data_IF_013347919028
#
_entry.id   IF_013347919028
#
_cell.length_a   1.000
_cell.length_b   1.000
_cell.length_c   1.000
_cell.angle_alpha   90.00
_cell.angle_beta   90.00
_cell.angle_gamma   90.00
#
_symmetry.space_group_name_H-M   'P 1'
#
loop_
_entity.id
_entity.type
_entity.pdbx_description
1 polymer ?
#
# COMPACT_ATOMS: atom_id res chain seq x y z
N UNK A 1 -15.80 1.81 16.83
CA UNK A 1 -15.04 1.69 17.29
C UNK A 1 -13.90 1.35 16.38
N UNK A 2 -12.65 1.67 15.44
CA UNK A 2 -12.06 0.74 14.68
C UNK A 2 -10.65 0.41 15.09
N UNK A 3 -10.16 -0.49 14.81
CA UNK A 3 -9.10 -1.50 15.23
C UNK A 3 -8.26 -1.63 14.12
N UNK A 4 -6.80 -1.78 14.63
CA UNK A 4 -5.86 -1.65 13.35
C UNK A 4 -5.67 -3.66 13.48
N UNK A 5 -5.19 -3.96 12.26
CA UNK A 5 -5.05 -4.85 11.65
C UNK A 5 -4.09 -5.06 10.96
N UNK A 6 -2.69 -6.35 11.38
CA UNK A 6 -1.79 -6.42 10.35
C UNK A 6 -1.93 -7.38 9.93
N UNK A 7 -1.41 -7.49 8.05
CA UNK A 7 -1.23 -8.55 7.26
C UNK A 7 -0.16 -8.84 6.97
N UNK A 8 -0.01 -10.32 6.78
CA UNK A 8 1.16 -10.77 6.64
C UNK A 8 1.30 -10.47 5.18
N UNK A 9 3.02 -10.24 4.70
CA UNK A 9 2.15 -10.29 3.01
C UNK A 9 4.05 -11.18 2.44
N UNK A 10 4.49 -11.15 1.46
CA UNK A 10 5.19 -11.48 0.57
C UNK A 10 6.00 -9.98 0.76
N UNK A 11 7.77 -10.96 0.94
CA UNK A 11 8.45 -9.23 0.41
C UNK A 11 8.33 -8.82 -1.04
N UNK A 12 8.40 -7.09 -1.18
CA UNK A 12 8.25 -6.59 -2.21
C UNK A 12 6.86 -7.09 -3.19
N UNK A 13 6.13 -7.52 -2.31
CA UNK A 13 4.44 -7.28 -2.94
C UNK A 13 3.78 -6.71 -2.03
N UNK A 14 4.13 -5.84 -1.00
CA UNK A 14 3.27 -4.79 -0.48
C UNK A 14 2.33 -3.89 -1.17
N UNK A 15 2.78 -3.08 -2.11
CA UNK A 15 2.46 -2.12 -3.14
C UNK A 15 0.99 -2.69 -3.70
N UNK A 16 1.23 -3.93 -4.01
CA UNK A 16 0.47 -4.61 -5.34
C UNK A 16 -0.35 -5.53 -4.44
N UNK A 17 -0.37 -5.86 -3.24
CA UNK A 17 -1.24 -6.13 -1.92
C UNK A 17 -2.40 -4.79 -1.78
N UNK A 18 -1.53 -3.51 -1.43
CA UNK A 18 -2.33 -2.53 -1.02
C UNK A 18 -3.49 -2.27 -2.21
N UNK A 19 -2.92 -2.10 -3.83
CA UNK A 19 -3.57 -1.74 -4.74
C UNK A 19 -4.57 -3.02 -4.85
N UNK A 20 -4.75 -3.98 -4.38
CA UNK A 20 -5.46 -4.96 -4.59
C UNK A 20 -6.89 -4.36 -3.67
N UNK A 21 -6.26 -4.36 -2.16
CA UNK A 21 -7.21 -4.15 -1.48
C UNK A 21 -7.69 -3.09 -1.74
N UNK A 22 -7.50 -2.17 -1.72
CA UNK A 22 -8.30 -0.77 -2.12
C UNK A 22 -9.28 -1.15 -3.36
N UNK A 23 -8.99 -1.64 -4.53
CA UNK A 23 -9.74 -2.35 -5.32
C UNK A 23 -11.02 -3.43 -4.82
N UNK A 24 -10.36 -4.13 -4.44
CA UNK A 24 -11.79 -5.02 -3.39
C UNK A 24 -13.09 -4.50 -2.25
N UNK A 25 -11.66 -3.74 -1.71
CA UNK A 25 -13.09 -2.95 -0.86
C UNK A 25 -14.40 -2.00 -1.60
N UNK A 26 -13.56 -1.56 -3.11
CA UNK A 26 -14.83 -1.20 -3.87
C UNK A 26 -15.56 -1.70 -3.88
N UNK A 27 -15.20 -3.04 -4.76
CA UNK A 27 -15.79 -3.66 -6.05
C UNK A 27 -16.38 -4.60 -4.79
N UNK A 28 -16.30 -4.98 -3.56
CA UNK A 28 -17.38 -5.66 -2.39
C UNK A 28 -18.19 -4.04 -2.32
N UNK A 29 -18.15 -2.98 -2.35
CA UNK A 29 -19.01 -1.89 -1.95
C UNK A 29 -18.82 -1.72 -0.34
N UNK A 30 -17.22 -2.46 0.40
CA UNK A 30 -17.05 -2.44 1.93
C UNK A 30 -16.23 -1.05 2.28
N UNK A 31 -16.69 0.08 1.79
CA UNK A 31 -15.95 1.14 2.24
C UNK A 31 -15.96 1.76 3.42
N UNK A 32 -17.05 1.36 3.90
CA UNK A 32 -17.73 1.56 5.74
C UNK A 32 -16.79 0.90 6.43
N UNK A 33 -16.59 -0.03 6.31
CA UNK A 33 -15.86 -1.06 6.97
C UNK A 33 -14.31 -0.53 7.29
N UNK A 34 -13.68 0.17 5.99
CA UNK A 34 -12.27 0.41 6.23
C UNK A 34 -11.69 2.09 6.13
N UNK A 35 -10.91 1.93 7.38
CA UNK A 35 -10.93 3.26 7.31
C UNK A 35 -9.34 4.06 6.66
N UNK A 36 -8.38 3.02 6.64
CA UNK A 36 -7.21 3.54 6.00
C UNK A 36 -5.77 2.06 6.09
N UNK A 37 -5.40 1.91 4.44
CA UNK A 37 -4.59 1.06 4.50
C UNK A 37 -3.28 1.74 4.13
N UNK A 38 -2.01 1.43 5.23
CA UNK A 38 -1.00 1.73 5.18
C UNK A 38 0.22 0.53 5.29
N UNK A 39 1.31 0.82 4.69
CA UNK A 39 2.02 -0.39 4.17
C UNK A 39 3.40 0.49 5.06
N UNK A 40 3.79 -0.01 5.84
CA UNK A 40 5.13 0.00 6.99
C UNK A 40 6.25 0.21 6.12
N UNK A 41 6.45 1.21 5.18
CA UNK A 41 7.99 1.42 3.91
C UNK A 41 8.27 2.64 5.04
N UNK A 42 9.78 2.50 4.94
CA UNK A 42 10.38 3.58 5.79
C UNK A 42 10.85 4.46 3.74
N UNK A 43 10.39 5.53 3.73
CA UNK A 43 10.49 6.56 2.80
C UNK A 43 11.82 6.86 2.33
N UNK A 44 12.76 5.87 2.18
CA UNK A 44 14.02 6.19 1.43
C UNK A 44 13.75 6.88 0.08
N UNK A 45 13.96 8.17 0.35
CA UNK A 45 14.60 9.17 -1.00
C UNK A 45 15.54 8.98 -1.58
N UNK A 46 15.75 8.06 -1.88
CA UNK A 46 17.18 7.98 -2.96
C UNK A 46 16.93 8.85 -4.12
N UNK A 47 17.35 10.39 -3.52
CA UNK A 47 17.78 11.46 -4.30
C UNK A 47 19.39 11.12 -5.35
N UNK A 48 19.16 9.75 -6.60
CA UNK A 48 19.66 9.51 -6.85
C UNK A 48 19.59 11.06 -7.86
N UNK A 49 21.04 11.95 -7.70
CA UNK A 49 21.51 12.57 -8.57
C UNK A 49 20.56 13.51 -9.96
N UNK A 50 19.93 14.07 -9.25
CA UNK A 50 19.30 14.92 -10.21
C UNK A 50 18.07 14.72 -11.39
N UNK A 51 18.68 13.26 -11.59
CA UNK A 51 17.70 12.72 -13.36
C UNK A 51 16.81 11.26 -12.96
N UNK A 52 15.25 11.71 -12.89
CA UNK A 52 14.49 10.86 -12.89
C UNK A 52 14.67 9.89 -13.83
N UNK A 53 15.28 8.37 -13.46
CA UNK A 53 14.78 7.91 -14.73
C UNK A 53 14.50 6.78 -14.31
N UNK A 54 13.18 6.68 -14.42
CA UNK A 54 12.13 5.57 -14.37
C UNK A 54 13.10 4.47 -14.79
N UNK A 55 13.08 3.30 -13.93
CA UNK A 55 13.88 1.89 -14.52
C UNK A 55 12.74 0.78 -13.93
N UNK A 56 11.82 0.08 -14.68
CA UNK A 56 11.15 -0.90 -14.37
C UNK A 56 11.69 -1.90 -13.54
#
# INVERSE_FOLDING_TARGET
>A
MFLWYVINTYSGHENKVKTNLEHRIVSLNQAPAFRRVVIPTEQVIETKDGQKVQAE
#
